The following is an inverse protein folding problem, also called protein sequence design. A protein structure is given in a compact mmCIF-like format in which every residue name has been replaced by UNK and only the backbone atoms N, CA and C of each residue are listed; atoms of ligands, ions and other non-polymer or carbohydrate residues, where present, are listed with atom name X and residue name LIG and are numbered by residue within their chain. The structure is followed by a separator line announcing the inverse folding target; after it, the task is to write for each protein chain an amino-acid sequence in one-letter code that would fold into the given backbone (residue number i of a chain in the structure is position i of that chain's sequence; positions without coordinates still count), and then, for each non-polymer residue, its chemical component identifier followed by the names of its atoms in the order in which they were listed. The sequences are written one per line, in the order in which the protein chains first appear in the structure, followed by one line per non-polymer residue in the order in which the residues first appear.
data_IF_313298878276
#
_entry.id   IF_313298878276
#
_cell.length_a   1.000
_cell.length_b   1.000
_cell.length_c   1.000
_cell.angle_alpha   90.00
_cell.angle_beta   90.00
_cell.angle_gamma   90.00
#
_symmetry.space_group_name_H-M   'P 1'
#
loop_
_entity.id
_entity.type
_entity.pdbx_description
1 polymer ?
#
# COMPACT_ATOMS: atom_id res chain seq x y z
N UNK A 1 -0.46 -5.12 10.83
CA UNK A 1 -1.43 -3.93 11.61
C UNK A 1 -2.38 -3.73 9.85
N UNK A 2 -3.16 -2.10 10.21
CA UNK A 2 -3.97 -2.07 8.84
C UNK A 2 -2.75 -1.02 7.91
N UNK A 3 -2.84 -1.00 7.20
CA UNK A 3 -1.73 0.07 6.26
C UNK A 3 -3.03 0.93 5.00
N UNK A 4 -3.16 2.10 4.76
CA UNK A 4 -2.97 2.76 3.66
C UNK A 4 -2.84 2.40 2.55
N UNK A 5 -3.56 1.75 1.90
CA UNK A 5 -3.67 1.46 0.32
C UNK A 5 -3.99 2.67 -0.85
N UNK A 6 -3.75 2.85 -1.78
CA UNK A 6 -4.07 3.53 -3.13
C UNK A 6 -3.74 2.47 -4.45
N UNK A 7 -4.79 2.61 -5.04
CA UNK A 7 -4.63 1.62 -6.12
C UNK A 7 -3.81 2.71 -6.82
N UNK A 8 -2.54 2.50 -8.14
CA UNK A 8 -2.38 3.59 -8.74
C UNK A 8 -3.05 4.23 -9.94
N UNK A 9 -4.03 3.56 -10.09
CA UNK A 9 -5.22 4.08 -10.82
C UNK A 9 -5.68 5.56 -10.50
N UNK A 10 -6.16 5.52 -8.57
CA UNK A 10 -6.57 6.75 -7.98
C UNK A 10 -5.24 7.72 -7.97
N UNK A 11 -3.71 7.23 -7.70
CA UNK A 11 -3.49 8.15 -7.52
C UNK A 11 -3.01 9.59 -8.50
N UNK A 12 -3.52 9.63 -9.43
CA UNK A 12 -3.85 10.78 -10.62
C UNK A 12 -4.94 11.54 -10.35
N UNK A 13 -6.17 10.88 -9.55
CA UNK A 13 -7.23 11.24 -9.32
C UNK A 13 -7.09 12.19 -7.86
N UNK A 14 -5.99 11.67 -6.87
CA UNK A 14 -6.18 12.27 -5.81
C UNK A 14 -5.71 13.29 -6.24
N UNK A 15 -4.42 13.51 -7.08
CA UNK A 15 -3.07 14.53 -7.05
C UNK A 15 -3.50 15.88 -7.86
N UNK A 16 -4.89 15.59 -8.94
CA UNK A 16 -5.20 16.00 -9.88
C UNK A 16 -6.22 17.26 -8.59
N UNK A 17 -7.32 16.41 -7.78
CA UNK A 17 -7.87 17.65 -7.13
C UNK A 17 -7.54 18.13 -5.92
N UNK A 18 -6.42 17.68 -5.21
CA UNK A 18 -5.28 18.13 -4.19
C UNK A 18 -4.81 19.15 -4.57
N UNK A 19 -4.61 19.15 -5.49
CA UNK A 19 -3.50 20.65 -5.93
C UNK A 19 -4.27 21.96 -6.53
N UNK A 20 -5.61 21.74 -6.79
CA UNK A 20 -6.54 22.79 -7.00
C UNK A 20 -7.26 23.10 -5.74
N UNK A 21 -6.58 22.55 -4.40
CA UNK A 21 -7.34 23.25 -3.52
C UNK A 21 -6.53 24.22 -2.39
N UNK A 22 -6.88 25.60 -2.26
CA UNK A 22 -5.81 26.71 -1.83
C UNK A 22 -5.48 26.22 -0.45
N UNK A 23 -5.93 25.80 0.24
CA UNK A 23 -6.02 24.93 1.57
C UNK A 23 -4.74 23.59 1.45
N UNK A 24 -4.21 23.25 0.77
CA UNK A 24 -3.07 21.93 0.09
C UNK A 24 -1.74 22.80 0.48
N UNK A 25 -1.33 24.15 -0.04
CA UNK A 25 -0.47 24.49 -0.32
C UNK A 25 0.26 24.59 1.21
N UNK A 26 1.78 24.50 1.18
CA UNK A 26 2.72 23.74 1.73
C UNK A 26 1.69 23.43 2.61
N UNK A 27 1.41 22.28 2.75
CA UNK A 27 0.63 21.58 3.45
C UNK A 27 1.14 19.59 2.88
N UNK A 28 1.20 18.87 4.09
CA UNK A 28 1.29 17.29 3.56
C UNK A 28 -0.05 17.00 3.72
N UNK A 29 -0.26 16.45 2.59
CA UNK A 29 -1.96 15.55 2.16
C UNK A 29 -1.58 13.88 1.92
N UNK A 30 -2.16 13.43 3.05
CA UNK A 30 -2.26 12.04 3.13
C UNK A 30 -3.24 11.35 1.89
N UNK A 31 -2.89 10.55 1.17
CA UNK A 31 -3.92 10.38 0.22
C UNK A 31 -3.98 9.17 0.14
N UNK A 32 -5.30 7.98 0.48
CA UNK A 32 -5.75 6.77 0.30
C UNK A 32 -6.79 6.26 -0.03
N UNK A 33 -7.25 5.35 -1.05
CA UNK A 33 -8.02 4.74 -1.02
C UNK A 33 -8.69 3.94 -0.09
N UNK A 34 -8.04 3.09 0.60
CA UNK A 34 -8.84 2.55 1.40
C UNK A 34 -7.39 1.66 2.52
N UNK A 35 -8.02 1.17 3.95
CA UNK A 35 -7.25 0.49 5.07
C UNK A 35 -6.94 -0.95 4.46
N UNK A 36 -5.67 -1.63 4.50
CA UNK A 36 -5.79 -3.26 4.15
C UNK A 36 -5.28 -3.91 5.24
N UNK A 37 -5.65 -4.72 5.69
CA UNK A 37 -4.73 -6.12 6.09
C UNK A 37 -4.10 -6.92 5.75
N UNK A 38 -2.77 -7.40 5.73
CA UNK A 38 -1.83 -7.95 4.70
C UNK A 38 -2.54 -9.17 4.78
N UNK A 39 -2.81 -10.04 5.40
CA UNK A 39 -3.49 -11.27 5.57
C UNK A 39 -4.63 -11.55 5.07
N UNK A 40 -5.63 -10.45 5.53
CA UNK A 40 -7.06 -10.64 5.50
C UNK A 40 -7.18 -10.14 4.15
N UNK A 41 -6.47 -9.21 3.50
CA UNK A 41 -6.46 -8.16 2.19
C UNK A 41 -6.20 -9.51 1.07
N UNK A 42 -4.55 -9.76 0.83
CA UNK A 42 -4.49 -10.16 -0.11
C UNK A 42 -4.53 -11.66 -0.52
N UNK A 43 -4.80 -12.22 0.79
CA UNK A 43 -5.02 -13.74 0.52
C UNK A 43 -6.50 -14.31 0.14
N UNK A 44 -7.53 -13.57 1.45
CA UNK A 44 -8.68 -13.68 0.72
C UNK A 44 -9.00 -13.21 -0.55
N UNK A 45 -8.31 -12.01 -0.98
CA UNK A 45 -8.80 -11.44 -2.12
C UNK A 45 -8.00 -12.15 -3.49
N UNK A 46 -6.98 -12.97 -3.12
CA UNK A 46 -6.71 -13.68 -4.33
C UNK A 46 -7.05 -15.07 -4.60
N UNK A 47 -7.75 -15.85 -3.09
CA UNK A 47 -8.47 -16.52 -3.31
C UNK A 47 -9.53 -16.27 -4.10
N UNK A 48 -10.17 -15.36 -3.72
CA UNK A 48 -11.93 -15.05 -4.66
C UNK A 48 -11.81 -14.55 -6.07
N UNK A 49 -10.49 -14.06 -6.66
CA UNK A 49 -10.03 -13.65 -8.13
C UNK A 49 -10.22 -15.03 -8.51
N UNK A 50 -8.82 -16.66 -7.99
CA UNK A 50 -7.97 -16.73 -8.46
C UNK A 50 -8.83 -18.20 -8.48
N UNK A 51 -9.79 -18.11 -7.35
CA UNK A 51 -9.96 -20.03 -7.01
C UNK A 51 -9.57 -20.64 -6.47
N UNK A 52 -8.09 -20.23 -6.05
CA UNK A 52 -6.62 -21.05 -5.81
C UNK A 52 -6.56 -20.03 -4.39
N UNK A 53 -5.76 -21.67 -3.27
CA UNK A 53 -5.39 -21.31 -2.63
C UNK A 53 -4.10 -21.03 -2.09
N UNK A 54 -3.49 -19.74 -1.94
CA UNK A 54 -2.38 -19.59 -2.12
C UNK A 54 -1.41 -19.75 -0.24
N UNK A 55 -0.43 -20.67 -0.86
CA UNK A 55 0.53 -20.97 0.56
C UNK A 55 0.94 -19.56 0.74
N UNK A 56 0.71 -19.87 2.47
CA UNK A 56 1.25 -18.45 3.14
C UNK A 56 2.72 -18.73 4.24
N UNK A 57 3.77 -18.25 3.73
CA UNK A 57 4.56 -18.11 4.96
C UNK A 57 4.27 -16.97 5.89
N UNK A 58 4.05 -17.29 6.78
CA UNK A 58 4.33 -16.35 8.28
C UNK A 58 5.74 -15.74 8.58
N UNK A 59 5.57 -14.38 8.71
CA UNK A 59 7.02 -13.58 8.91
C UNK A 59 6.76 -12.84 10.34
N UNK A 60 7.32 -13.14 10.94
CA UNK A 60 6.85 -11.82 12.18
C UNK A 60 7.33 -10.67 12.59
N UNK A 61 6.81 -10.18 13.07
CA UNK A 61 7.30 -8.79 13.00
C UNK A 61 8.92 -8.53 13.47
N UNK A 62 9.72 -9.51 14.39
CA UNK A 62 10.64 -9.41 14.89
C UNK A 62 11.87 -9.75 13.66
N UNK A 63 11.35 -10.75 13.16
CA UNK A 63 12.30 -11.34 11.95
C UNK A 63 12.28 -10.52 11.04
N UNK A 64 11.04 -9.79 10.31
CA UNK A 64 11.46 -8.39 9.66
C UNK A 64 12.27 -7.60 10.23
N UNK A 65 12.26 -6.85 11.44
CA UNK A 65 13.20 -5.44 11.70
C UNK A 65 14.59 -6.44 12.15
N UNK A 66 14.79 -7.43 12.44
CA UNK A 66 16.37 -8.19 12.04
C UNK A 66 16.81 -7.95 11.15
N UNK A 67 15.39 -8.68 10.22
CA UNK A 67 16.46 -8.44 8.73
C UNK A 67 16.29 -7.18 7.83
N UNK A 68 15.58 -6.24 8.73
CA UNK A 68 16.00 -4.84 8.20
C UNK A 68 17.21 -4.70 8.89
N UNK A 69 17.93 -4.44 9.70
CA UNK A 69 19.12 -4.08 10.68
C UNK A 69 19.95 -4.68 10.10
N UNK A 70 20.01 -5.38 9.13
CA UNK A 70 21.05 -6.56 8.47
C UNK A 70 22.04 -5.48 7.75
N UNK A 71 23.78 -5.76 8.21
CA UNK A 71 24.52 -5.06 7.21
C UNK A 71 24.27 -5.53 5.64
N UNK A 72 24.69 -4.43 4.86
CA UNK A 72 24.83 -5.13 3.19
C UNK A 72 25.80 -5.93 3.12
N UNK A 73 25.34 -7.01 2.17
CA UNK A 73 26.54 -8.16 1.91
C UNK A 73 26.02 -8.41 0.31
N UNK A 74 26.76 -9.02 -0.29
CA UNK A 74 26.85 -9.47 -1.82
C UNK A 74 25.29 -9.98 -2.24
N UNK A 75 24.97 -11.11 -1.04
CA UNK A 75 23.79 -11.55 -1.45
C UNK A 75 22.31 -10.86 -0.28
N UNK A 76 22.42 -9.58 -0.17
CA UNK A 76 21.60 -8.39 0.62
C UNK A 76 21.90 -7.19 -0.08
N UNK A 77 22.13 -7.03 -0.68
CA UNK A 77 22.36 -5.88 -1.21
C UNK A 77 21.37 -4.46 -0.74
N UNK A 78 22.00 -3.47 -1.11
CA UNK A 78 21.06 -1.86 -0.35
C UNK A 78 19.71 -2.14 -0.92
N UNK A 79 19.54 -2.24 -2.17
CA UNK A 79 18.08 -2.23 -2.52
C UNK A 79 17.03 -3.49 -2.03
N UNK A 80 17.52 -4.64 -1.51
CA UNK A 80 16.61 -5.47 -0.87
C UNK A 80 16.58 -5.04 0.48
N UNK A 81 17.19 -4.69 1.15
CA UNK A 81 17.54 -3.87 2.80
C UNK A 81 16.58 -2.64 2.86
N UNK A 82 16.31 -1.50 1.60
CA UNK A 82 15.50 -0.43 1.79
C UNK A 82 13.99 -1.00 1.55
N UNK A 83 13.84 -2.43 0.57
CA UNK A 83 12.57 -2.76 0.39
C UNK A 83 12.16 -3.76 1.62
N UNK A 84 12.97 -4.42 2.28
CA UNK A 84 12.55 -4.74 3.71
C UNK A 84 12.21 -3.49 4.67
N UNK A 85 13.01 -2.56 4.83
CA UNK A 85 12.62 -1.43 5.96
C UNK A 85 11.42 -0.85 5.28
N UNK A 86 11.30 -0.67 3.97
CA UNK A 86 9.62 -0.23 3.74
C UNK A 86 9.15 -0.99 4.26
N UNK A 87 8.88 -2.37 4.26
CA UNK A 87 7.69 -3.56 4.24
C UNK A 87 7.46 -3.52 5.86
N UNK A 88 8.65 -3.10 6.74
CA UNK A 88 8.74 -2.55 7.94
C UNK A 88 7.91 -1.77 8.82
N UNK A 89 7.96 -0.94 7.80
CA UNK A 89 7.21 0.54 8.11
C UNK A 89 5.93 0.72 8.34
N UNK A 90 5.55 0.07 6.80
CA UNK A 90 4.39 0.02 6.74
C UNK A 90 3.55 -1.07 6.92
N UNK A 91 3.57 -2.33 7.50
CA UNK A 91 3.09 -3.47 8.11
C UNK A 91 3.04 -3.82 9.17
N UNK A 92 4.55 -3.53 9.84
CA UNK A 92 4.98 -3.79 11.32
C UNK A 92 4.96 -2.83 12.20
N UNK A 93 5.30 -1.39 11.61
CA UNK A 93 5.37 -0.20 12.78
C UNK A 93 3.99 0.26 13.18
N UNK A 94 3.52 0.58 11.73
CA UNK A 94 2.33 1.20 11.28
C UNK A 94 1.75 3.01 10.72
N UNK A 95 3.36 3.15 10.35
CA UNK A 95 3.63 4.83 10.59
C UNK A 95 2.83 4.80 9.33
N UNK A 96 2.27 3.44 8.11
CA UNK A 96 1.15 4.52 6.80
C UNK A 96 -0.49 3.97 7.40
N UNK A 97 -0.53 4.41 8.65
CA UNK A 97 -2.00 4.60 8.96
C UNK A 97 -2.38 6.37 8.57
N UNK A 98 -3.74 5.79 8.88
CA UNK A 98 -4.38 7.69 8.55
C UNK A 98 -4.36 8.43 10.06
N UNK A 99 -4.65 7.42 10.87
CA UNK A 99 -4.45 8.22 12.31
C UNK A 99 -3.67 8.29 12.87
N UNK A 100 -2.14 8.31 12.04
CA UNK A 100 -1.02 8.02 12.72
C UNK A 100 -0.36 9.16 11.79
N UNK A 101 -0.72 9.42 10.36
CA UNK A 101 -0.75 11.03 9.67
C UNK A 101 -1.33 12.13 10.09
N UNK A 102 -2.84 11.60 10.50
CA UNK A 102 -3.88 12.91 11.18
C UNK A 102 -2.88 13.57 12.53
N UNK A 103 -2.55 12.22 13.16
CA UNK A 103 -1.22 12.70 14.60
C UNK A 103 -0.52 13.42 14.53
N UNK A 104 0.53 13.38 13.03
CA UNK A 104 1.16 14.31 12.77
C UNK A 104 0.88 15.86 11.86
N UNK A 105 -0.66 15.71 11.38
CA UNK A 105 -0.96 17.27 11.48
C UNK A 105 -1.33 16.90 9.94
N UNK A 106 -0.96 16.17 9.24
CA UNK A 106 -1.71 15.65 7.47
C UNK A 106 -3.14 16.49 7.44
N UNK A 107 -3.26 16.70 6.11
CA UNK A 107 -4.88 17.51 5.91
C UNK A 107 -5.21 15.46 5.67
N UNK A 108 -6.35 15.19 5.32
CA UNK A 108 -7.02 13.42 5.17
C UNK A 108 -7.55 14.33 3.69
N UNK A 109 -7.05 13.58 2.86
CA UNK A 109 -7.61 13.84 0.95
C UNK A 109 -8.92 13.33 0.64
N UNK A 110 -9.36 12.15 1.88
CA UNK A 110 -10.99 12.26 1.40
C UNK A 110 -11.96 13.07 2.10
N UNK A 111 -11.53 13.83 2.72
CA UNK A 111 -12.09 15.08 3.70
C UNK A 111 -11.80 16.24 2.33
N UNK A 112 -11.43 16.29 1.79
CA UNK A 112 -10.62 17.09 0.66
C UNK A 112 -11.49 16.90 -0.27
N UNK A 113 -11.43 15.72 -0.51
CA UNK A 113 -11.80 15.43 -1.75
C UNK A 113 -13.32 14.33 -1.84
N UNK A 114 -14.09 14.06 -1.07
CA UNK A 114 -15.42 13.27 -0.53
C UNK A 114 -15.79 12.36 -1.96
N UNK A 115 -16.11 13.18 -2.91
CA UNK A 115 -16.41 12.15 -4.21
C UNK A 115 -15.38 11.24 -4.31
N UNK A 116 -14.33 11.22 -4.10
CA UNK A 116 -13.20 10.33 -4.78
C UNK A 116 -13.06 8.66 -3.94
N UNK A 117 -13.88 7.94 -4.46
CA UNK A 117 -14.53 6.44 -3.67
C UNK A 117 -12.68 5.42 -4.33
N UNK A 118 -12.38 5.47 -3.24
CA UNK A 118 -11.28 4.09 -3.19
C UNK A 118 -12.04 2.53 -3.63
N UNK A 119 -12.17 2.22 -4.69
CA UNK A 119 -12.51 1.12 -5.65
C UNK A 119 -11.36 0.30 -6.03
N UNK A 120 -10.36 1.19 -6.41
CA UNK A 120 -10.32 0.52 -7.86
C UNK A 120 -8.68 -0.31 -7.55
N UNK A 121 -8.06 -0.96 -5.63
CA UNK A 121 -7.23 -1.73 -5.43
C UNK A 121 -8.07 -3.19 -6.03
N UNK A 122 -9.15 -3.55 -5.74
CA UNK A 122 -9.76 -5.19 -6.23
C UNK A 122 -9.93 -4.53 -7.62
N UNK A 123 -10.04 -3.75 -8.33
CA UNK A 123 -10.04 -3.95 -9.70
C UNK A 123 -8.34 -3.92 -10.10
N UNK A 124 -7.89 -3.72 -9.75
CA UNK A 124 -6.62 -3.38 -10.14
C UNK A 124 -5.66 -5.35 -10.05
N UNK A 125 -5.75 -5.96 -9.09
CA UNK A 125 -5.78 -7.02 -8.67
C UNK A 125 -6.21 -8.00 -9.82
N UNK A 126 -7.52 -8.05 -10.11
CA UNK A 126 -8.49 -8.51 -10.96
C UNK A 126 -7.79 -8.14 -12.66
N UNK A 127 -7.31 -7.20 -12.61
CA UNK A 127 -6.64 -7.11 -13.89
C UNK A 127 -5.38 -7.81 -14.01
N UNK A 128 -4.34 -7.34 -13.17
CA UNK A 128 -3.26 -7.99 -12.87
C UNK A 128 -3.70 -9.35 -12.98
N UNK A 129 -4.34 -10.22 -12.38
CA UNK A 129 -4.39 -11.65 -12.73
C UNK A 129 -5.25 -11.89 -13.98
N UNK A 130 -6.04 -11.10 -14.70
CA UNK A 130 -5.96 -11.35 -16.06
C UNK A 130 -5.24 -11.31 -17.28
N UNK A 131 -4.68 -10.52 -16.39
CA UNK A 131 -3.01 -9.94 -17.74
C UNK A 131 -1.79 -11.48 -17.61
N UNK A 132 -1.92 -12.02 -15.94
CA UNK A 132 -0.44 -13.05 -16.06
C UNK A 132 -1.26 -14.19 -16.36
N UNK A 133 -2.82 -14.38 -16.53
CA UNK A 133 -3.61 -15.93 -16.85
C UNK A 133 -3.51 -15.98 -18.06
N UNK A 134 -3.82 -14.68 -19.47
CA UNK A 134 -3.73 -15.01 -20.48
C UNK A 134 -2.36 -14.43 -21.46
N UNK A 135 -1.55 -14.13 -20.88
CA UNK A 135 0.26 -13.31 -21.75
C UNK A 135 0.23 -12.77 -22.50
N UNK A 136 -0.85 -11.46 -21.54
CA UNK A 136 -1.04 -10.15 -22.84
C UNK A 136 -0.35 -9.74 -22.32
N UNK A 137 0.89 -9.50 -23.01
CA UNK A 137 2.07 -8.70 -23.31
C UNK A 137 1.17 -7.26 -23.98
N UNK A 138 1.61 -6.02 -23.87
CA UNK A 138 1.71 -4.49 -24.31
C UNK A 138 2.65 -4.85 -25.60
#
# INVERSE_FOLDING_TARGET
MPCATTAIADIERFLASIIFYPRTLNQYVFAYGEHVIQQRYYVVLAHEITGEDVPVIRVTKEQVLDLAHQPEMESFMVWQKVIVQYLYNNWCKGDNEASYAKYLGYLDARELCPELEGNALRLMLVTAWFLLKYDVRY
#
